data_IF_087844058934
#
_entry.id   IF_087844058934
#
_cell.length_a   1.000
_cell.length_b   1.000
_cell.length_c   1.000
_cell.angle_alpha   90.00
_cell.angle_beta   90.00
_cell.angle_gamma   90.00
#
_symmetry.space_group_name_H-M   'P 1'
#
loop_
_entity.id
_entity.type
_entity.pdbx_description
1 polymer ?
#
# COMPACT_ATOMS: atom_id res chain seq x y z
N UNK A 1 11.29 -22.73 -10.11
CA UNK A 1 9.70 -22.62 -10.78
C UNK A 1 8.78 -21.86 -9.78
N UNK A 2 7.92 -20.65 -10.17
CA UNK A 2 6.73 -20.38 -9.58
C UNK A 2 5.90 -21.17 -9.10
N UNK A 3 5.00 -21.28 -8.03
CA UNK A 3 3.28 -21.64 -8.12
C UNK A 3 2.53 -21.05 -7.56
N UNK A 4 1.42 -21.19 -7.52
CA UNK A 4 0.83 -20.30 -6.67
C UNK A 4 0.21 -20.82 -4.98
N UNK A 5 0.37 -20.49 -4.26
CA UNK A 5 0.87 -20.60 -3.43
C UNK A 5 -0.72 -21.03 -2.85
N UNK A 6 -1.59 -21.95 -2.22
CA UNK A 6 -2.72 -22.25 -1.91
C UNK A 6 -3.06 -21.24 -0.26
N UNK A 7 -4.34 -20.67 -0.49
CA UNK A 7 -4.40 -19.48 0.87
C UNK A 7 -5.46 -20.50 0.85
N UNK A 8 -5.35 -21.21 2.45
CA UNK A 8 -6.52 -21.98 3.22
C UNK A 8 -6.71 -20.70 4.16
N UNK A 9 -5.82 -20.13 5.02
CA UNK A 9 -6.16 -19.25 5.97
C UNK A 9 -5.38 -17.77 5.69
N UNK A 10 -6.02 -16.58 6.35
CA UNK A 10 -5.58 -15.34 5.89
C UNK A 10 -3.72 -15.22 6.77
N UNK A 11 -2.73 -14.50 6.30
CA UNK A 11 -1.34 -14.40 6.53
C UNK A 11 -1.04 -13.09 6.08
N UNK A 12 -0.38 -12.66 6.96
CA UNK A 12 0.19 -11.12 6.71
C UNK A 12 1.70 -10.68 7.23
N UNK A 13 2.13 -9.50 6.56
CA UNK A 13 3.52 -9.42 6.97
C UNK A 13 3.39 -7.98 6.67
N UNK A 14 4.68 -7.49 6.89
CA UNK A 14 5.04 -6.11 6.94
C UNK A 14 6.27 -5.98 6.80
N UNK A 15 6.43 -4.33 6.11
CA UNK A 15 7.72 -4.07 5.76
C UNK A 15 7.65 -2.32 6.34
N UNK A 16 8.87 -2.70 7.08
CA UNK A 16 8.78 -0.94 7.57
C UNK A 16 10.58 0.27 6.63
N UNK A 17 10.11 0.81 5.68
CA UNK A 17 10.89 1.68 5.21
C UNK A 17 11.33 3.06 5.54
N UNK A 18 12.87 3.74 5.21
CA UNK A 18 12.14 5.07 5.83
C UNK A 18 11.53 5.79 4.56
N UNK A 19 10.89 7.14 4.47
CA UNK A 19 9.82 7.64 4.01
C UNK A 19 10.76 8.67 3.23
N UNK A 20 11.79 7.60 2.23
CA UNK A 20 12.61 7.94 0.78
C UNK A 20 12.14 7.77 -0.61
N UNK A 21 11.83 8.77 -1.48
CA UNK A 21 11.23 8.45 -2.53
C UNK A 21 12.23 7.34 -3.24
N UNK A 22 13.33 7.03 -2.85
CA UNK A 22 14.22 6.24 -3.57
C UNK A 22 13.82 4.68 -3.46
N UNK A 23 13.16 4.25 -2.37
CA UNK A 23 12.84 3.29 -1.57
C UNK A 23 10.98 2.77 -2.43
N UNK A 24 10.55 4.03 -3.04
CA UNK A 24 9.24 3.40 -4.05
C UNK A 24 9.39 2.29 -4.55
N UNK A 25 10.70 2.11 -5.42
CA UNK A 25 10.69 0.85 -6.34
C UNK A 25 10.66 -0.63 -5.69
N UNK A 26 11.33 -0.24 -4.72
CA UNK A 26 10.94 -1.41 -3.92
C UNK A 26 9.73 -1.98 -3.46
N UNK A 27 8.72 -1.31 -3.52
CA UNK A 27 6.86 -0.89 -2.90
C UNK A 27 6.51 -1.69 -3.97
N UNK A 28 6.58 -1.01 -5.47
CA UNK A 28 5.92 -1.34 -6.28
C UNK A 28 6.88 -2.90 -6.73
N UNK A 29 7.74 -3.55 -6.77
CA UNK A 29 8.23 -4.72 -7.26
C UNK A 29 8.17 -6.02 -6.30
N UNK A 30 7.70 -5.19 -5.17
CA UNK A 30 7.33 -6.62 -4.18
C UNK A 30 5.81 -6.76 -4.48
N UNK A 31 4.87 -5.89 -4.38
CA UNK A 31 3.62 -5.70 -4.36
C UNK A 31 3.28 -6.81 -6.10
N UNK A 32 3.86 -6.19 -6.80
CA UNK A 32 3.54 -7.03 -8.38
C UNK A 32 3.87 -8.31 -7.93
N UNK A 33 5.10 -8.61 -7.22
CA UNK A 33 5.33 -10.41 -7.33
C UNK A 33 4.38 -10.99 -6.16
N UNK A 34 4.06 -10.21 -5.16
CA UNK A 34 3.40 -10.92 -4.24
C UNK A 34 1.67 -11.01 -4.96
N UNK A 35 1.38 -9.78 -5.65
CA UNK A 35 0.14 -10.18 -6.61
C UNK A 35 0.01 -11.28 -7.58
N UNK A 36 1.19 -11.48 -8.14
CA UNK A 36 1.34 -12.74 -9.65
C UNK A 36 1.11 -13.95 -8.69
N UNK A 37 2.00 -14.18 -6.88
CA UNK A 37 1.97 -15.20 -6.48
C UNK A 37 0.41 -15.60 -5.62
N UNK A 38 -0.32 -15.00 -5.63
CA UNK A 38 -1.38 -14.89 -5.34
C UNK A 38 -3.01 -14.92 -6.20
N UNK A 39 -2.10 -15.05 -7.56
CA UNK A 39 -2.77 -15.52 -9.32
C UNK A 39 -3.28 -14.23 -9.79
N UNK A 40 -2.81 -13.00 -9.57
CA UNK A 40 -3.44 -11.49 -10.66
C UNK A 40 -2.62 -12.30 -11.52
N UNK A 41 -2.89 -11.96 -12.98
CA UNK A 41 -2.52 -11.73 -13.85
C UNK A 41 -1.47 -10.78 -14.08
N UNK A 42 -0.45 -11.28 -15.05
CA UNK A 42 0.62 -10.39 -14.90
C UNK A 42 0.61 -8.72 -15.22
N UNK A 43 -0.54 -8.20 -16.19
CA UNK A 43 -0.28 -7.01 -16.46
C UNK A 43 -0.85 -6.15 -15.11
N UNK A 44 -2.08 -6.89 -14.64
CA UNK A 44 -2.93 -6.68 -13.50
C UNK A 44 -1.91 -6.29 -12.41
N UNK A 45 -0.99 -7.08 -11.76
CA UNK A 45 -0.04 -6.95 -11.02
C UNK A 45 1.00 -5.98 -11.08
N UNK A 46 1.59 -5.84 -12.68
CA UNK A 46 2.56 -4.83 -12.52
C UNK A 46 1.39 -2.76 -12.37
N UNK A 47 0.02 -3.33 -12.97
CA UNK A 47 -0.51 -1.86 -12.67
C UNK A 47 -0.56 -1.65 -11.17
N UNK A 48 -1.02 -2.65 -10.42
CA UNK A 48 -1.71 -2.41 -8.50
C UNK A 48 0.18 -2.11 -8.21
N UNK A 49 1.35 -2.67 -9.04
CA UNK A 49 2.62 -2.33 -8.51
C UNK A 49 2.58 -0.60 -8.91
N UNK A 50 2.51 0.11 -10.27
CA UNK A 50 2.85 1.25 -10.44
C UNK A 50 2.09 2.42 -9.31
N UNK A 51 0.49 1.90 -9.35
CA UNK A 51 -0.36 2.81 -8.54
C UNK A 51 0.29 2.86 -7.09
N UNK A 52 0.57 1.38 -6.39
CA UNK A 52 0.92 1.94 -5.58
C UNK A 52 2.73 2.63 -4.88
N UNK A 53 3.83 2.63 -5.88
CA UNK A 53 4.48 3.53 -5.95
C UNK A 53 4.40 4.95 -6.46
N UNK A 54 2.77 5.30 -6.95
CA UNK A 54 2.69 6.61 -7.41
C UNK A 54 2.24 6.78 -6.01
N UNK A 55 1.80 6.10 -4.91
CA UNK A 55 0.47 6.23 -3.98
C UNK A 55 1.80 6.82 -2.79
N UNK A 56 2.58 5.58 -2.82
CA UNK A 56 3.60 6.22 -1.80
C UNK A 56 4.81 7.09 -2.19
N UNK A 57 4.90 7.40 -3.14
CA UNK A 57 5.60 8.82 -3.53
C UNK A 57 4.95 10.15 -2.67
N UNK A 58 3.18 9.82 -3.31
CA UNK A 58 3.16 11.34 -3.20
C UNK A 58 2.26 11.22 -1.97
N UNK A 59 2.28 10.36 -1.25
CA UNK A 59 2.39 10.68 0.47
C UNK A 59 3.17 11.06 1.19
N UNK A 60 4.41 10.46 0.64
CA UNK A 60 6.12 10.73 1.00
C UNK A 60 6.02 12.40 0.77
N UNK A 61 5.87 12.86 0.12
CA UNK A 61 5.84 14.13 -0.51
C UNK A 61 5.00 15.29 0.29
N UNK A 62 3.74 14.55 0.42
CA UNK A 62 2.51 15.58 1.00
C UNK A 62 2.16 15.25 2.61
N UNK A 63 2.64 14.59 2.88
CA UNK A 63 2.67 13.76 3.91
C UNK A 63 3.71 13.86 5.33
N UNK A 64 4.86 14.37 4.68
CA UNK A 64 5.79 15.32 5.17
C UNK A 64 6.21 16.46 5.01
N UNK A 65 7.31 17.05 6.03
CA UNK A 65 7.04 18.61 6.01
C UNK A 65 9.17 18.39 5.12
N UNK A 66 9.45 17.96 4.92
CA UNK A 66 10.59 17.64 3.71
C UNK A 66 11.72 17.22 4.29
N UNK A 67 11.79 17.08 6.20
CA UNK A 67 12.69 17.10 6.76
C UNK A 67 13.13 15.89 7.30
N UNK A 68 12.41 14.95 7.49
CA UNK A 68 12.49 13.66 7.36
C UNK A 68 11.60 13.67 8.71
N UNK A 69 11.51 12.53 9.38
CA UNK A 69 10.88 12.22 10.50
C UNK A 69 9.45 11.16 10.35
N UNK A 70 9.88 10.86 9.59
CA UNK A 70 8.32 10.13 8.46
C UNK A 70 9.06 8.68 8.29
N UNK A 71 8.64 7.63 8.38
CA UNK A 71 8.75 6.31 7.64
C UNK A 71 7.37 5.80 7.15
N UNK A 72 7.55 4.79 6.13
CA UNK A 72 6.44 4.14 5.82
C UNK A 72 6.21 2.61 6.10
N UNK A 73 4.77 2.15 6.41
CA UNK A 73 4.93 1.06 6.79
C UNK A 73 4.02 0.26 5.88
N UNK A 74 3.94 -1.36 4.92
CA UNK A 74 3.35 -1.66 4.55
C UNK A 74 2.75 -3.07 4.88
N UNK A 75 1.32 -3.32 4.93
CA UNK A 75 1.23 -4.70 5.17
C UNK A 75 0.30 -4.84 4.34
N UNK A 76 1.07 -6.90 3.94
CA UNK A 76 0.07 -7.05 3.01
C UNK A 76 -0.88 -8.01 3.92
N UNK A 77 -1.63 -8.57 3.54
CA UNK A 77 -2.69 -9.38 4.25
C UNK A 77 -3.16 -10.04 3.00
N UNK A 78 -2.72 -11.48 3.15
CA UNK A 78 -3.41 -13.03 1.77
C UNK A 78 -4.39 -13.16 2.14
N UNK A 79 -5.74 -13.74 2.14
CA UNK A 79 -6.79 -14.83 2.04
C UNK A 79 -7.14 -15.69 0.89
N UNK A 80 -8.28 -16.32 1.14
CA UNK A 80 -8.58 -16.61 -0.11
C UNK A 80 -9.19 -16.28 -0.67
N UNK A 81 -9.95 -15.09 -0.37
CA UNK A 81 -10.70 -14.15 -1.46
C UNK A 81 -10.45 -13.32 -2.05
N UNK A 82 -9.87 -12.85 -1.12
CA UNK A 82 -8.79 -10.97 -1.33
C UNK A 82 -7.28 -11.00 -0.97
N UNK A 83 -6.92 -9.70 -1.41
CA UNK A 83 -5.46 -9.28 -1.56
C UNK A 83 -5.60 -7.95 -1.15
N UNK A 84 -5.05 -8.13 0.43
CA UNK A 84 -5.05 -6.18 1.06
C UNK A 84 -3.30 -5.53 1.00
N UNK A 85 -3.26 -4.54 0.61
CA UNK A 85 -2.30 -3.94 0.89
C UNK A 85 -2.40 -2.67 1.84
N UNK A 86 -2.23 -2.42 2.78
CA UNK A 86 -2.56 -1.60 4.06
C UNK A 86 -0.97 -0.61 3.67
N UNK A 87 -1.15 0.63 3.63
CA UNK A 87 0.24 1.73 3.93
C UNK A 87 -0.07 2.70 4.83
N UNK A 88 0.97 2.77 5.65
CA UNK A 88 1.09 3.74 6.91
C UNK A 88 1.89 4.86 6.59
N UNK A 89 2.00 5.85 6.71
CA UNK A 89 2.83 7.21 6.72
C UNK A 89 2.77 7.27 8.16
N UNK A 90 4.00 7.07 8.78
CA UNK A 90 3.40 7.63 10.15
C UNK A 90 4.97 8.66 10.60
N UNK A 91 4.78 9.48 11.93
CA UNK A 91 5.76 10.41 12.35
C UNK A 91 6.71 9.50 13.13
N UNK A 92 7.88 9.76 13.44
CA UNK A 92 8.89 9.24 14.16
C UNK A 92 9.31 9.84 15.48
N UNK A 93 8.36 11.17 15.60
CA UNK A 93 8.16 11.77 16.85
C UNK A 93 6.64 12.42 17.15
N UNK A 94 6.44 13.01 17.98
CA UNK A 94 5.17 13.98 18.13
C UNK A 94 4.90 14.70 17.44
N UNK A 95 6.12 15.52 17.40
CA UNK A 95 6.03 16.54 16.74
C UNK A 95 5.43 16.06 14.54
N UNK A 96 5.70 15.37 14.42
CA UNK A 96 5.51 14.89 13.09
C UNK A 96 4.36 14.18 13.23
N UNK A 97 4.26 13.85 14.05
CA UNK A 97 2.68 12.90 14.26
C UNK A 97 1.19 13.98 14.41
N UNK A 98 1.91 15.09 14.99
CA UNK A 98 0.54 15.77 15.22
C UNK A 98 0.43 16.43 14.16
N UNK A 99 1.55 17.00 13.19
CA UNK A 99 1.40 17.34 11.75
C UNK A 99 0.10 16.45 10.85
N UNK A 100 0.69 15.42 11.35
CA UNK A 100 0.00 14.19 10.23
C UNK A 100 -1.09 14.46 10.92
N UNK A 101 -1.46 14.21 12.04
CA UNK A 101 -2.78 14.10 12.43
C UNK A 101 -3.54 15.22 12.02
N UNK A 102 -2.83 16.68 11.91
CA UNK A 102 -3.86 17.93 11.53
C UNK A 102 -3.93 17.95 9.38
N UNK A 103 -3.60 16.43 8.84
CA UNK A 103 -3.52 16.68 7.57
C UNK A 103 -4.98 16.11 7.11
N UNK A 104 -5.57 16.29 6.42
CA UNK A 104 -6.83 15.36 5.89
C UNK A 104 -6.20 13.90 4.71
N UNK A 105 -6.71 13.12 5.55
CA UNK A 105 -6.18 11.72 4.64
C UNK A 105 -6.42 12.46 2.81
N UNK A 106 -6.97 12.96 2.60
CA UNK A 106 -6.87 13.18 0.97
C UNK A 106 -6.05 14.00 0.50
N UNK A 107 -5.53 14.93 0.92
CA UNK A 107 -4.19 15.34 0.72
C UNK A 107 -3.03 14.71 0.87
N UNK A 108 -2.91 13.38 2.27
CA UNK A 108 -1.84 12.93 1.91
C UNK A 108 -1.90 12.26 1.28
N UNK A 109 -3.13 11.05 0.79
CA UNK A 109 -3.02 10.10 -0.37
C UNK A 109 -4.03 10.72 -1.66
N UNK A 110 -3.51 9.76 -2.52
CA UNK A 110 -3.51 10.46 -3.79
C UNK A 110 -4.47 9.74 -4.39
N UNK A 111 -5.95 10.45 -4.54
CA UNK A 111 -7.17 9.59 -4.42
C UNK A 111 -7.77 9.54 -5.66
N UNK A 112 -7.43 10.55 -7.03
CA UNK A 112 -7.16 10.34 -7.95
C UNK A 112 -6.47 9.26 -8.54
N UNK A 113 -5.11 9.00 -8.25
CA UNK A 113 -4.56 7.69 -8.44
C UNK A 113 -5.08 6.67 -8.71
N UNK A 114 -5.48 6.64 -6.70
CA UNK A 114 -6.71 5.01 -6.32
C UNK A 114 -7.84 4.87 -7.03
N UNK A 115 -8.16 5.55 -7.68
CA UNK A 115 -9.32 5.27 -8.12
C UNK A 115 -9.40 4.53 -9.42
N UNK A 116 -8.43 4.88 -9.68
CA UNK A 116 -7.66 3.39 -11.03
C UNK A 116 -7.82 2.15 -10.19
N UNK A 117 -7.59 1.55 -9.75
CA UNK A 117 -7.22 0.38 -8.90
C UNK A 117 -8.66 -0.29 -8.95
N UNK A 118 -8.21 -1.58 -9.97
CA UNK A 118 -9.53 -2.63 -9.43
C UNK A 118 -10.20 -3.04 -8.01
N UNK A 119 -10.85 -2.66 -7.44
CA UNK A 119 -11.23 -2.92 -6.21
C UNK A 119 -11.42 -2.03 -5.20
N UNK A 120 -11.24 -1.59 -4.11
CA UNK A 120 -11.25 -0.74 -3.34
C UNK A 120 -10.29 -0.38 -2.66
N UNK A 121 -10.45 0.91 -1.97
CA UNK A 121 -9.56 1.99 -1.23
C UNK A 121 -10.15 2.70 -0.04
N UNK A 122 -9.63 2.63 1.25
CA UNK A 122 -9.75 3.57 1.77
C UNK A 122 -8.73 4.46 2.92
N UNK A 123 -9.10 5.36 3.14
CA UNK A 123 -8.35 6.25 3.64
C UNK A 123 -9.14 6.92 4.69
N UNK A 124 -8.35 7.28 5.66
CA UNK A 124 -7.68 7.15 7.13
C UNK A 124 -7.02 7.85 7.84
N UNK A 125 -7.38 8.53 8.92
CA UNK A 125 -6.12 8.95 9.64
C UNK A 125 -5.81 7.63 10.89
N UNK A 126 -4.41 7.48 10.97
CA UNK A 126 -3.86 6.03 12.01
C UNK A 126 -3.47 7.38 13.33
N UNK A 127 -3.27 6.16 14.22
CA UNK A 127 -2.88 7.22 15.88
C UNK A 127 -1.98 7.69 15.30
N UNK A 128 -0.62 7.36 14.81
CA UNK A 128 0.39 7.98 14.32
C UNK A 128 0.58 8.46 12.93
N UNK A 129 -0.66 8.47 12.58
CA UNK A 129 -0.01 9.34 10.78
C UNK A 129 -1.05 9.43 10.08
N UNK A 130 -1.25 8.43 8.69
CA UNK A 130 -2.41 8.66 7.61
C UNK A 130 -2.33 7.01 7.22
N UNK A 131 -3.43 6.29 6.60
CA UNK A 131 -3.55 4.80 6.51
C UNK A 131 -4.34 5.14 5.32
N UNK A 132 -3.88 3.99 4.33
CA UNK A 132 -4.80 3.98 2.94
C UNK A 132 -4.64 2.74 2.89
N UNK A 133 -5.57 2.05 2.56
CA UNK A 133 -5.67 0.42 2.42
C UNK A 133 -6.32 0.34 1.53
N UNK A 134 -5.98 -0.50 0.64
CA UNK A 134 -6.38 -0.85 -0.96
C UNK A 134 -6.99 -2.25 -0.50
N UNK A 135 -8.38 -2.88 -1.01
CA UNK A 135 -8.60 -4.27 -1.35
C UNK A 135 -8.42 -4.46 -2.55
N UNK A 136 -8.48 -5.98 -2.65
CA UNK A 136 -8.22 -6.63 -4.33
C UNK A 136 -8.84 -7.58 -4.41
N UNK A 137 -9.99 -8.16 -5.10
CA UNK A 137 -10.29 -9.39 -4.71
C UNK A 137 -9.51 -10.30 -5.83
N UNK A 138 -9.15 -11.76 -5.07
CA UNK A 138 -8.64 -12.36 -5.76
C UNK A 138 -9.04 -13.99 -6.33
N UNK A 139 -9.12 -14.49 -7.30
CA UNK A 139 -9.38 -15.71 -7.71
C UNK A 139 -10.92 -15.75 -7.80
N UNK A 140 -11.54 -14.60 -8.11
CA UNK A 140 -12.93 -14.47 -8.60
C UNK A 140 -12.90 -14.80 -9.89
N UNK A 141 -11.92 -14.52 -10.44
CA UNK A 141 -11.66 -14.54 -11.82
C UNK A 141 -11.34 -15.97 -12.91
N UNK A 142 -11.69 -16.89 -11.68
CA UNK A 142 -10.83 -18.20 -12.26
C UNK A 142 -11.55 -18.86 -12.60
N UNK A 143 -12.84 -18.87 -11.94
CA UNK A 143 -14.39 -19.60 -12.10
C UNK A 143 -14.30 -19.36 -14.32
N UNK A 144 -13.70 -18.62 -14.33
CA UNK A 144 -14.17 -18.30 -15.76
C UNK A 144 -13.14 -18.80 -16.87
#
# INVERSE_FOLDING_TARGET
MLTVLPVEQPYWFSLTMPADPRMAPVVRDLAARIARQVGCAGDEADALGGTLVETVLHAIERGGDGRGGTHVEILFRIDPSAFEVTLLLRGDDDRTVAALAAAEPETVWPVDVLRRITGRFEISRDPQGSRCRVTRPVGARQGE
#
